data_IF_659213938921
#
_entry.id   IF_659213938921
#
_cell.length_a   1.000
_cell.length_b   1.000
_cell.length_c   1.000
_cell.angle_alpha   90.00
_cell.angle_beta   90.00
_cell.angle_gamma   90.00
#
_symmetry.space_group_name_H-M   'P 1'
#
loop_
_entity.id
_entity.type
_entity.pdbx_description
1 polymer ?
#
# COMPACT_ATOMS: atom_id res chain seq x y z
N UNK A 1 8.23 12.40 3.41
CA UNK A 1 8.22 11.77 1.98
C UNK A 1 7.09 11.28 1.11
N UNK A 2 6.21 10.66 1.91
CA UNK A 2 5.19 10.49 1.25
C UNK A 2 4.53 11.84 0.53
N UNK A 3 4.72 12.72 1.64
CA UNK A 3 4.25 13.87 0.74
C UNK A 3 4.68 14.49 -0.43
N UNK A 4 5.92 13.92 -0.63
CA UNK A 4 6.80 14.31 -1.99
C UNK A 4 6.82 13.92 -2.92
N UNK A 5 6.47 12.22 -2.94
CA UNK A 5 6.14 11.23 -3.67
C UNK A 5 4.55 11.47 -4.18
N UNK A 6 3.73 11.96 -3.74
CA UNK A 6 2.24 12.33 -4.30
C UNK A 6 1.90 12.74 -5.66
N UNK A 7 2.67 13.82 -6.18
CA UNK A 7 2.71 14.31 -7.04
C UNK A 7 3.51 13.45 -8.53
N UNK A 8 4.07 12.34 -7.63
CA UNK A 8 4.70 11.83 -9.15
C UNK A 8 4.17 10.64 -9.11
N UNK A 9 2.89 9.98 -7.91
CA UNK A 9 2.09 8.97 -8.21
C UNK A 9 0.47 9.56 -9.16
N UNK A 10 0.64 10.86 -8.96
CA UNK A 10 -0.67 11.36 -9.50
C UNK A 10 -0.23 11.21 -11.02
N UNK A 11 1.49 11.66 -11.21
CA UNK A 11 1.47 11.68 -12.95
C UNK A 11 1.46 10.08 -13.52
N UNK A 12 1.72 9.75 -12.41
CA UNK A 12 1.74 7.65 -13.47
C UNK A 12 0.66 7.17 -13.24
N UNK A 13 -0.58 7.56 -12.20
CA UNK A 13 -2.02 6.93 -12.87
C UNK A 13 -2.72 7.76 -12.90
N UNK A 14 -2.27 8.98 -13.98
CA UNK A 14 -3.25 9.97 -14.87
C UNK A 14 -4.38 10.64 -14.12
N UNK A 15 -3.37 10.97 -12.92
CA UNK A 15 -4.01 11.78 -11.85
C UNK A 15 -4.85 11.88 -11.25
N UNK A 16 -5.65 12.57 -10.03
CA UNK A 16 -6.73 12.19 -9.06
C UNK A 16 -7.92 12.11 -9.94
N UNK A 17 -8.59 10.75 -9.62
CA UNK A 17 -9.83 10.62 -9.83
C UNK A 17 -11.38 11.25 -8.83
N UNK A 18 -12.29 12.57 -8.94
CA UNK A 18 -13.09 13.08 -8.59
C UNK A 18 -14.22 12.69 -8.47
N UNK A 19 -14.95 11.62 -7.29
CA UNK A 19 -16.27 11.34 -7.70
C UNK A 19 -16.74 11.53 -6.22
N UNK A 20 -18.05 12.60 -5.79
CA UNK A 20 -18.05 12.63 -4.14
C UNK A 20 -18.91 11.31 -4.19
N UNK A 21 -19.30 10.61 -5.07
CA UNK A 21 -20.77 9.09 -4.25
C UNK A 21 -18.88 8.12 -3.85
N UNK A 22 -18.05 7.91 -4.81
CA UNK A 22 -16.67 6.77 -4.40
C UNK A 22 -16.26 7.80 -3.41
N UNK A 23 -16.01 9.12 -3.18
CA UNK A 23 -15.37 9.49 -2.07
C UNK A 23 -15.86 9.37 -1.00
N UNK A 24 -17.40 9.33 -0.54
CA UNK A 24 -17.69 9.05 0.61
C UNK A 24 -17.78 7.69 0.64
N UNK A 25 -18.28 6.47 0.00
CA UNK A 25 -17.97 5.35 0.25
C UNK A 25 -16.68 5.06 0.42
N UNK A 26 -15.50 5.27 0.18
CA UNK A 26 -14.35 4.97 0.60
C UNK A 26 -14.41 5.25 1.68
N UNK A 27 -14.30 6.79 2.00
CA UNK A 27 -14.52 7.10 3.43
C UNK A 27 -14.89 6.66 4.38
N UNK A 28 -16.06 5.91 4.63
CA UNK A 28 -17.30 5.37 5.12
C UNK A 28 -16.44 3.98 5.44
N UNK A 29 -16.09 3.07 4.31
CA UNK A 29 -15.25 2.04 4.62
C UNK A 29 -13.90 2.55 5.72
N UNK A 30 -13.15 2.58 4.95
CA UNK A 30 -11.73 3.38 5.71
C UNK A 30 -11.78 4.07 7.47
N UNK A 31 -12.91 4.97 7.21
CA UNK A 31 -13.89 5.08 8.69
C UNK A 31 -14.08 4.09 9.73
N UNK A 32 -14.89 3.19 9.30
CA UNK A 32 -15.11 1.84 10.34
C UNK A 32 -14.04 1.31 10.02
N UNK A 33 -12.90 0.89 9.47
CA UNK A 33 -11.59 -0.07 9.74
C UNK A 33 -10.74 0.79 10.49
N UNK A 34 -10.74 2.28 10.59
CA UNK A 34 -9.89 3.09 11.07
C UNK A 34 -10.24 3.13 13.03
N UNK A 35 -11.88 3.23 13.37
CA UNK A 35 -12.05 3.05 14.74
C UNK A 35 -11.91 1.73 15.60
N UNK A 36 -11.73 0.54 14.59
CA UNK A 36 -11.58 -0.55 15.31
C UNK A 36 -10.14 -1.16 15.66
N UNK A 37 -9.27 -0.19 14.28
CA UNK A 37 -8.15 -0.77 14.52
C UNK A 37 -7.27 -0.17 15.67
N UNK A 38 -6.00 -0.99 15.97
CA UNK A 38 -4.86 -0.78 17.30
C UNK A 38 -4.50 0.44 17.52
N UNK A 39 -4.59 1.41 16.51
CA UNK A 39 -4.21 2.94 16.64
C UNK A 39 -5.56 3.98 15.61
N UNK A 40 -6.58 3.96 16.49
CA UNK A 40 -7.41 4.89 16.44
C UNK A 40 -7.31 5.92 16.02
N UNK A 41 -6.02 7.00 16.65
CA UNK A 41 -5.53 8.29 16.23
C UNK A 41 -4.82 8.29 14.84
N UNK A 42 -4.51 7.61 14.20
CA UNK A 42 -3.81 6.71 13.17
C UNK A 42 -4.78 7.67 11.94
N UNK A 43 -4.50 9.22 11.14
CA UNK A 43 -5.09 9.39 10.82
C UNK A 43 -4.91 8.46 8.78
N UNK A 44 -5.58 8.38 8.10
CA UNK A 44 -5.47 8.47 6.65
C UNK A 44 -5.89 9.36 5.91
N UNK A 45 -5.07 9.61 4.81
CA UNK A 45 -5.35 10.56 3.61
C UNK A 45 -5.93 9.64 2.12
N UNK A 46 -6.52 9.87 2.06
CA UNK A 46 -7.30 8.61 0.98
C UNK A 46 -6.91 9.34 -0.55
N UNK A 47 -6.71 9.11 -1.40
CA UNK A 47 -6.82 9.34 -3.16
C UNK A 47 -7.27 8.38 -3.60
N UNK A 48 -8.37 8.71 -4.36
CA UNK A 48 -8.75 7.91 -5.69
C UNK A 48 -8.11 8.13 -7.15
N UNK A 49 -7.66 7.32 -7.43
CA UNK A 49 -6.74 7.57 -8.63
C UNK A 49 -6.80 7.11 -10.05
N UNK A 50 -6.75 7.79 -11.08
CA UNK A 50 -7.36 7.78 -12.25
C UNK A 50 -6.81 6.77 -13.21
N UNK A 51 -6.65 5.52 -12.75
CA UNK A 51 -6.07 4.72 -13.42
C UNK A 51 -7.17 3.23 -13.59
N UNK A 52 -7.45 2.22 -14.79
CA UNK A 52 -8.11 1.61 -14.77
C UNK A 52 -7.56 0.15 -14.35
N UNK A 53 -6.25 0.17 -13.98
CA UNK A 53 -5.37 -0.96 -13.14
C UNK A 53 -5.99 -1.07 -11.91
N UNK A 54 -6.13 -2.38 -11.95
CA UNK A 54 -6.92 -2.81 -10.03
C UNK A 54 -5.62 -2.88 -9.15
N UNK A 55 -5.58 -1.95 -8.25
CA UNK A 55 -4.64 -1.64 -7.21
C UNK A 55 -5.03 -0.69 -6.45
N UNK A 56 -4.25 -1.08 -4.53
CA UNK A 56 -4.42 -0.15 -4.08
C UNK A 56 -3.25 -0.66 -3.25
N UNK A 57 -2.64 0.91 -2.88
CA UNK A 57 -1.67 0.47 -1.70
C UNK A 57 -0.95 1.92 -0.74
N UNK A 58 -1.20 1.37 0.56
CA UNK A 58 -0.47 2.74 1.51
C UNK A 58 0.83 3.01 1.70
N UNK A 59 1.11 4.07 1.91
CA UNK A 59 2.44 4.87 2.05
C UNK A 59 2.42 5.33 3.62
N UNK A 60 3.86 5.26 4.42
CA UNK A 60 4.08 5.65 5.47
C UNK A 60 3.09 7.10 5.65
N UNK A 61 2.94 7.14 6.66
CA UNK A 61 2.27 8.42 7.01
C UNK A 61 0.76 8.43 6.79
N UNK A 62 0.40 7.43 6.58
CA UNK A 62 -1.64 7.23 6.57
C UNK A 62 -2.14 7.62 4.72
N UNK A 63 -0.83 7.54 4.01
CA UNK A 63 -1.26 7.94 2.63
C UNK A 63 -1.82 6.57 1.94
N UNK A 64 -2.95 6.26 1.67
CA UNK A 64 -3.89 5.14 1.07
C UNK A 64 -4.07 6.19 -0.06
N UNK A 65 -4.18 5.12 -1.22
CA UNK A 65 -4.19 5.30 -2.76
C UNK A 65 -5.35 4.25 -3.19
N UNK A 66 -5.78 4.31 -3.77
CA UNK A 66 -6.99 3.49 -4.37
C UNK A 66 -7.23 3.46 -6.29
N UNK A 67 -7.18 2.59 -6.53
CA UNK A 67 -7.58 3.21 -8.25
C UNK A 67 -8.92 2.74 -8.41
N UNK A 68 -9.73 3.92 -9.24
CA UNK A 68 -10.44 3.71 -9.93
C UNK A 68 -10.73 2.26 -10.71
N UNK A 69 -9.52 1.75 -11.08
CA UNK A 69 -10.04 0.11 -11.62
C UNK A 69 -10.66 -0.74 -10.30
N UNK A 70 -9.85 -0.76 -9.46
CA UNK A 70 -10.35 -1.57 -8.07
C UNK A 70 -12.31 -1.35 -7.73
N UNK A 71 -12.12 -0.05 -7.89
CA UNK A 71 -13.26 0.18 -7.29
C UNK A 71 -14.50 -0.46 -8.52
N UNK A 72 -14.16 -0.47 -9.65
CA UNK A 72 -15.01 -0.67 -10.96
C UNK A 72 -15.14 -2.40 -10.61
N UNK A 73 -14.39 -3.13 -10.02
CA UNK A 73 -13.93 -4.78 -9.86
C UNK A 73 -14.73 -4.92 -8.82
N UNK A 74 -14.45 -4.29 -7.29
CA UNK A 74 -14.82 -4.55 -5.79
C UNK A 74 -16.83 -4.75 -6.15
N UNK A 75 -17.20 -5.99 -5.68
CA UNK A 75 -18.65 -6.29 -6.10
C UNK A 75 -19.51 -5.44 -5.09
N UNK A 76 -18.87 -5.31 -3.81
CA UNK A 76 -19.59 -4.68 -2.60
C UNK A 76 -18.46 -3.97 -1.58
N UNK A 77 -18.62 -3.47 -0.70
CA UNK A 77 -18.23 -2.86 0.44
C UNK A 77 -16.99 -3.82 1.07
N UNK A 78 -17.87 -4.56 1.57
CA UNK A 78 -16.74 -5.47 2.27
C UNK A 78 -15.83 -6.40 1.52
N UNK A 79 -15.58 -6.25 0.03
CA UNK A 79 -14.39 -6.65 -0.76
C UNK A 79 -13.42 -5.79 -0.72
N UNK A 80 -14.09 -4.40 -1.03
CA UNK A 80 -12.94 -3.08 -0.79
C UNK A 80 -12.89 -2.70 0.70
N UNK A 81 -13.44 -3.33 1.71
CA UNK A 81 -12.89 -3.19 2.94
C UNK A 81 -11.56 -4.28 3.63
N UNK A 82 -11.56 -5.24 2.66
CA UNK A 82 -10.67 -6.15 2.85
C UNK A 82 -9.48 -5.53 2.09
N UNK A 83 -9.67 -5.13 1.24
CA UNK A 83 -8.35 -4.60 0.39
C UNK A 83 -7.91 -4.16 1.11
N UNK A 84 -8.41 -2.62 1.72
CA UNK A 84 -8.18 -1.29 2.44
C UNK A 84 -7.53 -1.60 3.89
N UNK A 85 -8.27 -3.09 4.71
CA UNK A 85 -7.51 -3.29 5.43
C UNK A 85 -6.21 -3.90 5.72
N UNK A 86 -5.74 -5.28 4.38
CA UNK A 86 -4.43 -5.23 4.61
C UNK A 86 -3.46 -3.88 4.26
N UNK A 87 -4.16 -3.31 3.32
CA UNK A 87 -3.19 -1.96 3.25
C UNK A 87 -2.94 -1.23 4.26
N UNK A 88 -4.08 -1.13 5.88
CA UNK A 88 -3.94 -0.17 6.80
C UNK A 88 -2.70 -1.10 7.31
N UNK A 89 -3.07 -2.46 7.75
CA UNK A 89 -2.37 -3.32 7.93
C UNK A 89 -0.80 -3.10 7.88
N UNK A 90 -0.44 -3.07 6.92
CA UNK A 90 0.96 -2.74 6.52
C UNK A 90 1.63 -1.04 7.11
N UNK A 91 0.31 -0.03 6.91
CA UNK A 91 0.86 0.57 7.86
C UNK A 91 1.12 0.82 9.12
N UNK A 92 -0.03 -0.35 9.66
CA UNK A 92 -0.10 -0.60 11.31
C UNK A 92 1.30 -1.11 12.07
N UNK A 93 1.62 -2.02 11.05
CA UNK A 93 3.03 -2.74 11.03
C UNK A 93 3.95 -2.26 10.90
N UNK A 94 3.88 -0.60 10.10
CA UNK A 94 5.34 0.18 10.00
C UNK A 94 5.90 -0.81 8.45
N UNK A 95 5.41 -1.99 7.53
CA UNK A 95 6.19 -2.49 7.29
C UNK A 95 7.07 -1.39 6.19
N UNK A 96 5.76 -0.74 5.82
CA UNK A 96 6.86 0.47 4.40
C UNK A 96 7.78 1.22 5.28
N UNK A 97 8.11 1.52 6.23
CA UNK A 97 9.36 2.60 6.93
C UNK A 97 10.61 0.88 7.34
N UNK A 98 9.82 0.03 7.75
CA UNK A 98 11.23 -0.84 7.41
C UNK A 98 12.10 -1.32 6.27
N UNK A 99 10.95 -1.31 4.93
CA UNK A 99 11.43 -1.34 4.05
C UNK A 99 11.88 0.01 3.17
N UNK A 100 11.66 0.79 3.77
CA UNK A 100 12.42 2.42 3.49
C UNK A 100 13.71 2.15 4.01
N UNK A 101 13.78 2.05 4.98
CA UNK A 101 15.39 1.67 6.25
C UNK A 101 16.11 0.89 5.48
N UNK A 102 15.78 -0.36 4.98
CA UNK A 102 16.51 -1.62 4.48
C UNK A 102 16.71 -0.97 2.60
N UNK A 103 15.99 -0.23 2.33
CA UNK A 103 16.05 0.40 0.74
C UNK A 103 17.23 1.70 0.83
N UNK A 104 17.15 2.29 2.26
CA UNK A 104 18.29 3.05 2.45
C UNK A 104 19.81 2.63 2.66
N UNK A 105 19.83 1.95 3.17
CA UNK A 105 20.63 1.12 4.17
C UNK A 105 21.92 0.42 2.71
N UNK A 106 20.43 -0.51 1.50
CA UNK A 106 21.02 -1.27 0.79
C UNK A 106 21.62 0.19 -0.42
N UNK A 107 20.92 0.84 -0.51
CA UNK A 107 21.28 2.04 -1.14
C UNK A 107 22.49 2.75 -1.25
N UNK A 108 23.26 3.19 0.07
CA UNK A 108 24.32 3.18 0.55
C UNK A 108 25.55 1.97 0.54
N UNK A 109 25.05 1.10 0.71
CA UNK A 109 25.81 -0.26 0.44
C UNK A 109 26.45 -0.02 -1.49
N UNK A 110 25.61 -0.15 -2.14
CA UNK A 110 25.94 -0.31 -3.55
C UNK A 110 26.22 1.15 -3.75
N UNK A 111 26.15 2.34 -3.38
CA UNK A 111 27.20 3.47 -3.61
C UNK A 111 29.00 3.43 -3.59
N UNK A 112 29.01 2.40 -2.29
CA UNK A 112 30.32 2.16 -2.09
C UNK A 112 30.66 0.93 -3.33
N UNK A 113 29.80 0.55 -3.32
CA UNK A 113 30.81 -0.55 -4.57
C UNK A 113 30.78 -0.47 -5.68
N UNK A 114 29.62 0.71 -6.69
CA UNK A 114 29.81 0.95 -7.67
C UNK A 114 31.21 1.71 -7.98
N UNK A 115 31.59 2.70 -6.63
CA UNK A 115 32.43 3.50 -6.37
C UNK A 115 34.27 3.06 -6.77
N UNK A 116 33.79 1.84 -5.79
CA UNK A 116 35.05 0.51 -5.74
C UNK A 116 35.05 -0.37 -7.22
N UNK A 117 34.13 -1.09 -7.28
CA UNK A 117 34.53 -1.86 -8.20
C UNK A 117 33.99 -1.65 -10.40
N UNK A 118 33.45 -0.99 -10.33
CA UNK A 118 33.30 -0.15 -11.98
C UNK A 118 31.96 -0.96 -12.14
N UNK A 119 31.58 -0.12 -13.17
CA UNK A 119 30.37 0.02 -13.72
C UNK A 119 30.22 -1.38 -15.01
N UNK A 120 30.07 -2.69 -14.39
CA UNK A 120 29.71 -4.01 -15.11
C UNK A 120 27.75 -4.07 -15.32
N UNK A 121 27.60 -4.71 -16.98
CA UNK A 121 26.47 -5.18 -16.97
C UNK A 121 26.06 -5.74 -16.00
N UNK A 122 26.71 -7.06 -15.61
CA UNK A 122 25.97 -8.42 -14.75
C UNK A 122 26.15 -7.38 -13.66
N UNK A 123 26.99 -6.78 -13.16
CA UNK A 123 26.29 -5.55 -11.55
C UNK A 123 25.11 -4.90 -11.46
N UNK A 124 24.67 -4.34 -13.03
CA UNK A 124 23.46 -3.56 -12.62
C UNK A 124 22.41 -4.36 -12.92
N UNK A 125 22.50 -5.64 -13.65
CA UNK A 125 21.51 -6.72 -12.95
C UNK A 125 21.17 -7.25 -11.88
N UNK A 126 22.41 -7.67 -11.18
CA UNK A 126 22.01 -7.64 -10.18
C UNK A 126 21.65 -6.90 -9.10
N UNK A 127 22.46 -5.63 -9.21
CA UNK A 127 21.28 -4.39 -8.74
C UNK A 127 19.65 -4.25 -8.66
N UNK A 128 18.86 -4.41 -10.17
CA UNK A 128 18.15 -4.20 -10.44
C UNK A 128 17.22 -5.29 -10.07
N UNK A 129 17.61 -6.92 -9.74
CA UNK A 129 16.94 -7.43 -9.23
C UNK A 129 17.16 -7.48 -7.82
N UNK A 130 18.25 -7.24 -6.91
CA UNK A 130 18.19 -6.57 -5.52
C UNK A 130 16.39 -5.30 -5.21
N UNK A 131 16.82 -4.37 -6.03
CA UNK A 131 15.89 -3.19 -5.88
C UNK A 131 14.55 -3.96 -6.26
N UNK A 132 14.22 -5.00 -6.62
CA UNK A 132 13.34 -4.96 -6.79
C UNK A 132 12.43 -6.19 -5.92
N UNK A 133 13.31 -7.32 -5.34
CA UNK A 133 13.06 -8.12 -4.21
C UNK A 133 12.95 -7.13 -2.83
N UNK A 134 13.60 -5.99 -2.44
CA UNK A 134 13.23 -4.65 -1.72
C UNK A 134 12.05 -4.30 -1.79
N UNK A 135 11.30 -4.29 -2.74
CA UNK A 135 10.17 -3.60 -3.66
C UNK A 135 8.67 -4.47 -3.23
N UNK A 136 9.20 -5.50 -2.32
CA UNK A 136 7.92 -7.08 -2.09
C UNK A 136 8.06 -6.43 -0.68
N UNK A 137 6.87 -6.99 -0.09
CA UNK A 137 6.92 -7.44 1.26
C UNK A 137 7.51 -8.88 1.86
N UNK A 138 7.90 -8.94 2.52
CA UNK A 138 8.62 -10.57 2.76
C UNK A 138 7.42 -11.36 3.76
N UNK A 139 7.02 -13.17 3.23
CA UNK A 139 5.83 -13.55 3.64
C UNK A 139 5.36 -13.49 4.70
N UNK A 140 6.26 -13.15 5.98
CA UNK A 140 5.80 -13.21 7.34
C UNK A 140 5.63 -11.59 7.64
N UNK A 141 5.66 -10.71 6.41
CA UNK A 141 4.95 -8.90 6.67
C UNK A 141 3.78 -9.45 6.09
N UNK A 142 3.56 -10.06 5.05
CA UNK A 142 2.54 -10.09 4.10
C UNK A 142 1.16 -10.85 5.20
N UNK A 143 1.60 -12.25 6.01
CA UNK A 143 0.42 -12.79 6.94
C UNK A 143 0.21 -12.06 7.76
N UNK A 144 1.29 -11.45 8.47
CA UNK A 144 0.94 -10.38 9.70
C UNK A 144 -0.16 -8.96 9.08
N UNK A 145 -0.05 -8.70 7.57
CA UNK A 145 -0.80 -7.77 7.20
C UNK A 145 -2.08 -8.20 7.04
N UNK A 146 -2.11 -9.09 6.78
CA UNK A 146 -2.99 -10.64 6.67
C UNK A 146 -4.29 -10.70 7.86
N UNK A 147 -3.45 -11.02 8.64
CA UNK A 147 -3.89 -11.33 9.90
C UNK A 147 -4.33 -10.08 10.95
N UNK A 148 -3.98 -8.76 10.80
CA UNK A 148 -4.84 -7.65 10.73
C UNK A 148 -5.68 -7.08 10.22
N UNK A 149 -5.29 -7.18 8.93
CA UNK A 149 -6.85 -7.24 7.74
C UNK A 149 -8.08 -7.93 8.84
N UNK A 150 -7.66 -9.43 8.24
CA UNK A 150 -8.97 -10.08 8.78
C UNK A 150 -9.53 -9.36 9.60
N UNK A 151 -8.92 -9.54 10.88
CA UNK A 151 -9.15 -9.29 12.67
C UNK A 151 -10.37 -7.98 12.38
N UNK A 152 -9.28 -6.80 11.72
CA UNK A 152 -10.05 -5.34 11.64
C UNK A 152 -11.40 -5.53 10.72
N UNK A 153 -11.54 -6.42 9.78
CA UNK A 153 -12.90 -6.40 8.78
C UNK A 153 -13.86 -6.54 9.90
N UNK A 154 -13.76 -8.17 10.27
CA UNK A 154 -14.56 -9.01 11.14
C UNK A 154 -15.47 -7.86 12.47
N UNK A 155 -14.08 -6.90 13.33
CA UNK A 155 -14.47 -6.02 13.89
C UNK A 155 -15.21 -4.83 13.77
N UNK A 156 -15.10 -4.81 12.16
CA UNK A 156 -16.24 -3.19 12.13
C UNK A 156 -17.24 -4.10 11.36
N UNK A 157 -17.56 -4.70 11.40
CA UNK A 157 -18.88 -5.55 10.88
C UNK A 157 -18.76 -6.29 9.74
N UNK A 158 -18.15 -6.12 8.61
CA UNK A 158 -18.22 -6.76 7.30
C UNK A 158 -17.42 -8.10 7.63
N UNK A 159 -18.04 -8.86 5.90
CA UNK A 159 -17.81 -10.44 6.23
C UNK A 159 -16.18 -10.49 6.45
N UNK A 160 -15.88 -11.44 6.92
CA UNK A 160 -14.48 -12.03 7.20
C UNK A 160 -13.81 -13.14 6.03
N UNK A 161 -14.74 -13.16 5.03
CA UNK A 161 -14.22 -14.09 3.96
C UNK A 161 -14.08 -13.05 2.72
N UNK A 162 -14.43 -11.89 3.04
CA UNK A 162 -14.16 -11.36 1.86
C UNK A 162 -13.25 -10.99 0.87
N UNK A 163 -12.26 -11.07 1.99
CA UNK A 163 -10.47 -11.28 1.40
C UNK A 163 -10.77 -11.99 0.19
N UNK A 164 -10.75 -13.42 0.41
CA UNK A 164 -10.96 -14.53 -0.58
C UNK A 164 -11.76 -14.62 -1.41
N UNK A 165 -12.75 -13.47 -1.38
CA UNK A 165 -14.00 -13.57 -2.89
C UNK A 165 -13.30 -12.14 -3.91
N UNK A 166 -12.47 -11.68 -3.54
CA UNK A 166 -11.36 -10.77 -4.54
C UNK A 166 -10.22 -11.19 -4.96
N UNK A 167 -9.74 -12.23 -4.17
CA UNK A 167 -8.82 -12.36 -5.57
C UNK A 167 -9.04 -13.27 -6.74
#
# INVERSE_FOLDING_TARGET
MAKAQHPRILATYGGEYSDPKLERMVAKVVGSLTVVSANPSQTYRITILNSPNVNAFALPGGYLYITRGLLALANDSAELAAVIAHEMGHVTANHGLQRQQLEAEEGFATKVVSDVLGDSPTAKAALIRGKLRLAQFSRNQELEADGIGIKSIGEAGFDPFAAGRFL
#
